data_IF_008550720413
#
_entry.id   IF_008550720413
#
_cell.length_a   1.000
_cell.length_b   1.000
_cell.length_c   1.000
_cell.angle_alpha   90.00
_cell.angle_beta   90.00
_cell.angle_gamma   90.00
#
_symmetry.space_group_name_H-M   'P 1'
#
loop_
_entity.id
_entity.type
_entity.pdbx_description
1 polymer ?
#
# COMPACT_ATOMS: atom_id res chain seq x y z
N UNK A 1 -25.46 7.55 1.37
CA UNK A 1 -24.74 8.28 2.58
C UNK A 1 -24.13 9.61 1.55
N UNK A 2 -23.95 10.94 1.82
CA UNK A 2 -23.17 11.84 0.72
C UNK A 2 -21.66 11.68 1.66
N UNK A 3 -20.67 10.00 0.93
CA UNK A 3 -19.37 10.43 1.76
C UNK A 3 -18.39 11.93 1.81
N UNK A 4 -17.90 11.46 2.83
CA UNK A 4 -17.18 13.08 3.13
C UNK A 4 -15.76 12.83 2.28
N UNK A 5 -16.38 13.83 1.24
CA UNK A 5 -15.93 14.26 0.31
C UNK A 5 -15.04 15.88 0.90
N UNK A 6 -14.67 15.47 1.69
CA UNK A 6 -13.53 16.73 2.24
C UNK A 6 -12.54 16.83 1.41
N UNK A 7 -12.64 17.56 0.07
CA UNK A 7 -11.22 17.99 0.09
C UNK A 7 -10.40 19.28 0.64
N UNK A 8 -10.17 18.32 2.10
CA UNK A 8 -9.70 19.68 2.91
C UNK A 8 -8.57 20.10 2.04
N UNK A 9 -7.98 20.88 1.70
CA UNK A 9 -6.49 21.43 1.27
C UNK A 9 -6.02 21.91 2.55
N UNK A 10 -5.40 21.21 3.10
CA UNK A 10 -4.43 21.34 4.39
C UNK A 10 -2.95 22.12 4.23
N UNK A 11 -3.31 23.20 4.39
CA UNK A 11 -1.53 24.04 3.95
C UNK A 11 -0.86 23.55 5.51
N UNK A 12 -0.13 22.94 5.60
CA UNK A 12 0.80 22.68 6.49
C UNK A 12 1.76 24.01 6.95
N UNK A 13 2.10 24.12 8.08
CA UNK A 13 2.99 25.06 8.62
C UNK A 13 3.48 25.12 9.83
N UNK A 14 4.47 25.44 10.47
CA UNK A 14 5.33 25.42 11.91
C UNK A 14 5.62 24.10 11.59
N UNK A 15 5.61 23.86 13.17
CA UNK A 15 6.22 22.55 13.54
C UNK A 15 6.17 20.99 12.80
N UNK A 16 4.77 21.31 12.48
CA UNK A 16 4.64 20.20 11.88
C UNK A 16 4.69 19.81 10.07
N UNK A 17 4.61 20.96 9.62
CA UNK A 17 5.65 20.74 8.16
C UNK A 17 7.14 20.45 8.71
N UNK A 18 7.87 21.24 9.75
CA UNK A 18 9.76 20.24 10.00
C UNK A 18 9.40 19.24 10.04
N UNK A 19 8.35 18.64 10.69
CA UNK A 19 8.50 17.41 11.06
C UNK A 19 8.06 16.42 10.23
N UNK A 20 7.53 16.78 9.41
CA UNK A 20 7.15 16.13 7.97
C UNK A 20 8.20 16.06 7.31
N UNK A 21 9.36 17.31 7.13
CA UNK A 21 10.34 17.59 6.27
C UNK A 21 11.57 16.65 6.83
N UNK A 22 11.65 16.67 7.87
CA UNK A 22 12.51 15.37 8.90
C UNK A 22 12.34 14.20 8.29
N UNK A 23 11.32 13.43 8.31
CA UNK A 23 10.72 12.35 7.51
C UNK A 23 11.17 12.39 6.23
N UNK A 24 10.58 13.25 5.64
CA UNK A 24 11.40 12.67 3.90
C UNK A 24 12.34 12.76 4.36
N UNK A 25 13.33 13.67 5.19
CA UNK A 25 14.85 13.55 4.64
C UNK A 25 15.48 12.74 5.36
N UNK A 26 14.68 11.73 5.84
CA UNK A 26 15.00 10.01 6.46
C UNK A 26 14.58 9.25 6.09
N UNK A 27 15.00 8.15 6.39
CA UNK A 27 14.45 6.57 6.22
C UNK A 27 13.02 6.72 4.90
N UNK A 28 11.98 8.03 5.69
CA UNK A 28 10.85 7.95 5.02
C UNK A 28 11.30 7.95 3.46
N UNK A 29 11.94 9.14 3.43
CA UNK A 29 12.11 9.40 1.86
C UNK A 29 13.44 8.44 1.12
N UNK A 30 14.04 8.19 1.74
CA UNK A 30 15.32 7.40 1.31
C UNK A 30 15.52 5.95 2.08
N UNK A 31 14.29 4.75 1.42
CA UNK A 31 14.31 4.13 2.20
C UNK A 31 15.24 2.76 1.41
N UNK A 32 15.89 3.50 0.37
CA UNK A 32 17.07 2.53 -0.04
C UNK A 32 18.12 2.22 0.68
N UNK A 33 18.55 3.09 1.58
CA UNK A 33 19.19 3.16 2.72
C UNK A 33 18.94 2.16 4.36
N UNK A 34 17.68 1.89 3.80
CA UNK A 34 17.23 0.72 4.33
C UNK A 34 18.00 -0.46 4.61
N UNK A 35 17.95 -1.29 5.90
CA UNK A 35 18.61 -2.53 5.95
C UNK A 35 17.34 -3.60 5.64
N UNK A 36 17.09 -4.51 5.42
CA UNK A 36 15.99 -5.32 4.86
C UNK A 36 15.11 -5.59 5.57
N UNK A 37 13.22 -5.67 5.35
CA UNK A 37 13.12 -6.28 3.95
C UNK A 37 13.14 -5.22 3.18
N UNK A 38 13.28 -3.75 3.09
CA UNK A 38 13.04 -2.66 2.68
C UNK A 38 13.75 -2.57 0.84
N UNK A 39 15.10 -3.17 1.05
CA UNK A 39 15.89 -3.09 -0.26
C UNK A 39 15.35 -4.37 -1.02
N UNK A 40 15.31 -5.26 -0.37
CA UNK A 40 15.08 -6.68 -1.57
C UNK A 40 13.73 -7.12 -1.92
N UNK A 41 12.76 -6.64 -0.63
CA UNK A 41 11.17 -6.91 -0.67
C UNK A 41 10.23 -5.42 -1.13
N UNK A 42 10.25 -5.54 -2.30
CA UNK A 42 8.92 -3.92 -2.91
C UNK A 42 7.78 -5.13 -3.30
N UNK A 43 6.20 -4.39 -3.42
CA UNK A 43 5.38 -5.16 -3.61
C UNK A 43 5.31 -5.30 -5.31
N UNK A 44 5.93 -4.51 -5.80
CA UNK A 44 6.58 -4.67 -7.65
C UNK A 44 7.75 -5.88 -7.85
N UNK A 45 8.52 -5.88 -6.62
CA UNK A 45 9.47 -6.33 -7.05
C UNK A 45 10.15 -7.39 -6.03
N UNK A 46 10.46 -8.53 -5.87
CA UNK A 46 10.50 -9.53 -4.59
C UNK A 46 11.67 -10.68 -5.46
N UNK A 47 12.42 -11.40 -4.36
CA UNK A 47 13.40 -12.26 -4.91
C UNK A 47 12.73 -13.55 -4.19
N UNK A 48 11.63 -13.93 -5.63
CA UNK A 48 10.97 -15.38 -5.53
C UNK A 48 11.51 -16.50 -4.80
N UNK A 49 13.18 -16.88 -4.87
CA UNK A 49 13.40 -17.77 -5.03
C UNK A 49 14.20 -17.85 -3.19
N UNK A 50 14.23 -16.96 -3.10
CA UNK A 50 14.81 -16.90 -1.48
C UNK A 50 13.15 -16.81 -0.27
N UNK A 51 12.18 -16.32 -1.62
CA UNK A 51 10.87 -16.23 -0.45
C UNK A 51 10.20 -18.19 -0.38
N UNK A 52 10.61 -18.15 -1.52
CA UNK A 52 10.10 -20.06 -1.86
C UNK A 52 11.49 -20.99 -0.25
N UNK A 53 12.03 -20.41 0.13
CA UNK A 53 13.05 -21.09 1.28
C UNK A 53 12.25 -20.65 2.28
N UNK A 54 12.19 -19.41 2.52
CA UNK A 54 11.23 -19.04 3.92
C UNK A 54 9.93 -20.10 4.22
N UNK A 55 10.04 -20.21 5.89
CA UNK A 55 8.60 -20.65 6.52
C UNK A 55 7.23 -19.90 6.02
N UNK A 56 6.44 -20.65 5.66
CA UNK A 56 5.00 -20.57 4.66
C UNK A 56 4.26 -19.81 6.24
N UNK A 57 4.82 -20.09 7.40
CA UNK A 57 4.26 -18.55 8.22
C UNK A 57 4.35 -17.68 8.19
N UNK A 58 5.84 -17.12 7.78
CA UNK A 58 6.71 -15.60 7.84
C UNK A 58 6.85 -15.12 6.84
N UNK A 59 6.88 -15.85 5.48
CA UNK A 59 6.38 -15.22 3.90
C UNK A 59 5.82 -13.77 3.98
N UNK A 60 4.74 -13.85 4.62
CA UNK A 60 4.24 -12.28 4.42
C UNK A 60 4.72 -11.13 5.05
N UNK A 61 5.81 -11.51 6.05
CA UNK A 61 6.30 -10.27 6.99
C UNK A 61 7.07 -9.15 6.15
N UNK A 62 7.77 -9.86 5.03
CA UNK A 62 8.40 -8.99 4.27
C UNK A 62 7.63 -7.64 4.28
N UNK A 63 6.18 -7.86 3.32
CA UNK A 63 5.23 -7.55 2.43
C UNK A 63 4.18 -6.47 3.73
N UNK A 64 4.26 -6.74 4.57
CA UNK A 64 3.74 -6.25 5.81
C UNK A 64 4.63 -5.10 6.00
N UNK A 65 6.08 -4.81 6.05
CA UNK A 65 6.58 -4.13 6.62
C UNK A 65 6.85 -3.15 5.44
N UNK A 66 7.13 -3.13 4.12
CA UNK A 66 7.21 -2.83 2.96
C UNK A 66 5.71 -2.13 2.77
N UNK A 67 4.81 -2.57 2.80
CA UNK A 67 3.58 -2.23 2.69
C UNK A 67 3.42 -0.91 4.04
N UNK A 68 3.80 -0.83 5.02
CA UNK A 68 3.54 0.39 6.22
C UNK A 68 4.60 1.63 5.70
N UNK A 69 5.86 1.03 5.02
CA UNK A 69 6.57 1.75 4.44
C UNK A 69 6.06 2.92 3.49
N UNK A 70 5.25 2.07 2.29
CA UNK A 70 4.53 2.71 1.36
C UNK A 70 3.03 3.57 1.41
N UNK A 71 2.67 3.28 2.56
CA UNK A 71 1.48 3.76 3.24
C UNK A 71 1.87 4.71 3.70
N UNK A 72 2.95 5.20 4.26
CA UNK A 72 3.45 6.12 5.14
C UNK A 72 3.83 7.07 4.35
N UNK A 73 4.77 6.31 3.10
CA UNK A 73 5.38 7.74 2.16
C UNK A 73 4.48 8.47 1.06
N UNK A 74 3.64 7.25 0.90
CA UNK A 74 2.33 7.68 0.09
C UNK A 74 1.40 8.88 0.49
N UNK A 75 1.43 8.88 1.39
CA UNK A 75 1.04 9.96 2.77
C UNK A 75 1.53 11.09 2.74
N UNK A 76 3.27 11.18 2.95
CA UNK A 76 3.67 11.96 3.07
C UNK A 76 4.29 12.77 1.87
N UNK A 77 3.79 12.17 0.65
CA UNK A 77 4.20 13.04 -0.50
C UNK A 77 3.34 13.86 -0.78
N UNK A 78 1.51 13.10 -0.13
CA UNK A 78 0.53 14.01 -0.69
C UNK A 78 0.56 15.63 0.11
N UNK A 79 1.05 15.18 2.05
CA UNK A 79 0.36 16.24 2.90
C UNK A 79 1.75 17.51 2.36
N UNK A 80 3.08 16.71 1.56
CA UNK A 80 3.95 18.04 2.05
C UNK A 80 3.76 17.91 0.12
N UNK A 81 3.11 17.96 -0.49
CA UNK A 81 2.85 18.05 -2.21
C UNK A 81 4.39 17.71 -2.96
N UNK A 82 5.02 16.64 -2.29
CA UNK A 82 6.24 16.60 -2.75
C UNK A 82 6.23 15.66 -3.94
N UNK A 83 6.60 15.88 -5.56
CA UNK A 83 6.44 15.01 -6.54
C UNK A 83 7.72 14.14 -6.57
N UNK A 84 8.53 14.68 -5.98
CA UNK A 84 9.88 13.00 -6.32
C UNK A 84 9.41 11.74 -5.23
N UNK A 85 8.77 12.18 -4.17
CA UNK A 85 8.39 11.11 -2.93
C UNK A 85 6.97 10.34 -3.60
N UNK A 86 6.26 11.31 -4.25
CA UNK A 86 4.89 10.82 -4.70
C UNK A 86 5.48 9.56 -5.86
N UNK A 87 6.15 10.46 -7.02
CA UNK A 87 6.70 9.23 -8.34
C UNK A 87 7.46 7.95 -7.99
N UNK A 88 8.25 8.17 -6.92
CA UNK A 88 8.86 7.07 -5.99
C UNK A 88 7.89 6.25 -5.65
N UNK A 89 6.41 6.23 -4.86
CA UNK A 89 5.63 5.74 -4.10
C UNK A 89 4.69 5.05 -5.65
N UNK A 90 4.47 6.09 -6.12
CA UNK A 90 2.93 5.78 -7.15
C UNK A 90 3.97 4.81 -8.18
N UNK A 91 4.91 5.12 -9.00
CA UNK A 91 5.76 3.67 -9.70
C UNK A 91 5.49 2.87 -9.16
N UNK A 92 5.20 2.19 -7.51
CA UNK A 92 5.38 0.68 -7.63
C UNK A 92 3.81 0.41 -7.52
N UNK A 93 3.10 1.06 -7.08
CA UNK A 93 1.68 1.04 -6.96
C UNK A 93 0.80 0.70 -8.60
N UNK A 94 1.09 1.48 -9.37
CA UNK A 94 0.88 1.45 -10.59
C UNK A 94 1.69 -0.10 -11.30
N UNK A 95 2.95 -0.31 -11.32
CA UNK A 95 3.72 -1.83 -11.40
C UNK A 95 2.70 -2.85 -10.83
N UNK A 96 2.24 -2.73 -9.90
CA UNK A 96 1.18 -3.64 -9.04
C UNK A 96 0.28 -3.78 -9.53
N UNK A 97 -0.26 -2.74 -9.80
CA UNK A 97 -1.56 -2.62 -11.02
C UNK A 97 -1.44 -3.22 -12.16
N UNK A 98 -0.22 -2.92 -12.86
CA UNK A 98 -0.15 -3.23 -14.72
C UNK A 98 -0.13 -5.01 -14.58
N UNK A 99 0.69 -5.16 -13.25
CA UNK A 99 1.15 -6.82 -13.01
C UNK A 99 0.30 -7.58 -12.80
N UNK A 100 -1.16 -7.21 -12.30
CA UNK A 100 -1.99 -7.90 -11.42
C UNK A 100 -2.41 -9.54 -11.90
N UNK A 101 -2.62 -10.21 -11.42
CA UNK A 101 -3.31 -11.47 -11.22
C UNK A 101 -4.08 -11.50 -12.44
N UNK A 102 -4.38 -12.55 -13.27
CA UNK A 102 -5.16 -12.56 -14.44
C UNK A 102 -6.54 -12.58 -13.34
N UNK A 103 -7.13 -13.20 -12.47
CA UNK A 103 -8.36 -12.45 -11.63
C UNK A 103 -8.45 -11.12 -10.80
N UNK A 104 -7.25 -10.36 -11.01
CA UNK A 104 -7.04 -9.21 -10.82
C UNK A 104 -6.63 -8.80 -9.37
N UNK A 105 -6.07 -9.75 -8.52
CA UNK A 105 -5.62 -10.07 -7.15
C UNK A 105 -4.43 -8.98 -7.51
N UNK A 106 -4.10 -8.15 -6.76
CA UNK A 106 -2.80 -7.30 -6.22
C UNK A 106 -1.78 -7.97 -5.77
N UNK A 107 -0.61 -7.81 -5.95
CA UNK A 107 0.71 -8.64 -5.39
C UNK A 107 0.83 -9.63 -5.43
N UNK A 108 1.83 -10.26 -4.91
CA UNK A 108 2.41 -11.76 -4.63
C UNK A 108 0.62 -12.86 -4.65
N UNK A 109 1.08 -13.75 -5.62
CA UNK A 109 -0.08 -15.06 -5.18
C UNK A 109 -0.01 -15.59 -3.99
N UNK A 110 1.16 -16.07 -3.59
CA UNK A 110 1.31 -16.75 -2.61
C UNK A 110 0.53 -15.97 -1.12
N UNK A 111 0.04 -14.66 -1.58
CA UNK A 111 -0.58 -14.19 -0.51
C UNK A 111 -2.10 -14.29 -0.62
N UNK A 112 -2.48 -14.82 -1.06
CA UNK A 112 -3.55 -14.91 -1.30
C UNK A 112 -4.20 -16.32 -1.28
N UNK A 113 -3.32 -17.22 -1.32
CA UNK A 113 -3.96 -18.72 -0.94
C UNK A 113 -3.15 -18.66 0.64
N UNK A 114 -2.81 -17.82 1.56
CA UNK A 114 -2.57 -18.63 2.33
C UNK A 114 -3.43 -18.10 3.22
N UNK A 115 -2.84 -18.81 4.65
CA UNK A 115 -3.74 -18.20 6.50
C UNK A 115 -4.01 -17.25 6.54
N UNK A 116 -5.12 -16.93 7.33
CA UNK A 116 -5.87 -15.70 7.86
C UNK A 116 -4.57 -14.90 7.70
N UNK A 117 -3.79 -14.96 8.04
CA UNK A 117 -2.48 -13.64 8.66
C UNK A 117 -2.39 -12.67 7.25
N UNK A 118 -2.02 -13.61 5.87
CA UNK A 118 -1.60 -13.07 4.54
C UNK A 118 -2.38 -11.66 4.07
N UNK A 119 -3.43 -11.50 4.30
CA UNK A 119 -4.34 -10.62 3.68
C UNK A 119 -4.17 -9.44 4.45
N UNK A 120 -3.64 -9.60 5.70
CA UNK A 120 -3.54 -8.08 6.11
C UNK A 120 -2.46 -7.06 6.10
N UNK A 121 -1.18 -7.77 5.11
CA UNK A 121 -0.21 -7.14 4.05
C UNK A 121 -0.75 -6.22 3.32
N UNK A 122 -1.99 -6.80 2.54
CA UNK A 122 -2.48 -6.22 1.83
C UNK A 122 -3.22 -4.92 2.13
N UNK A 123 -3.99 -5.10 3.30
CA UNK A 123 -4.91 -4.06 3.82
C UNK A 123 -4.02 -2.84 3.85
N UNK A 124 -2.66 -3.12 4.31
CA UNK A 124 -1.98 -1.81 4.20
C UNK A 124 -1.69 -1.41 3.08
N UNK A 125 -1.13 -2.17 2.04
CA UNK A 125 -0.97 -1.81 0.45
C UNK A 125 -1.99 -1.12 -0.11
N UNK A 126 -3.32 -1.40 0.33
CA UNK A 126 -4.62 -0.91 -0.15
C UNK A 126 -4.68 0.43 0.51
N UNK A 127 -4.30 0.66 1.45
CA UNK A 127 -4.07 2.21 2.09
C UNK A 127 -3.27 3.33 1.41
N UNK A 128 -2.06 2.15 0.94
CA UNK A 128 -0.83 3.64 0.30
C UNK A 128 -1.59 3.65 -0.93
N UNK A 129 -2.13 2.74 -1.94
CA UNK A 129 -3.19 3.05 -2.99
C UNK A 129 -3.73 3.79 -3.46
N UNK A 130 -4.86 4.06 -1.78
CA UNK A 130 -6.53 5.11 -1.65
C UNK A 130 -5.19 6.52 -1.55
N UNK A 131 -3.86 6.77 -0.62
CA UNK A 131 -3.64 7.76 -0.37
C UNK A 131 -2.95 8.03 -1.86
N UNK A 132 -1.96 7.09 -2.31
CA UNK A 132 -2.48 7.97 -4.04
C UNK A 132 -3.17 8.40 -4.48
N UNK A 133 -4.25 7.66 -4.90
CA UNK A 133 -5.85 8.07 -5.14
C UNK A 133 -5.93 9.27 -4.78
N UNK A 134 -6.14 9.71 -3.52
CA UNK A 134 -5.80 11.15 -3.20
C UNK A 134 -5.61 12.55 -3.86
N UNK A 135 -4.17 11.51 -3.84
CA UNK A 135 -2.97 13.09 -4.79
C UNK A 135 -3.12 12.91 -5.60
N UNK A 136 -3.83 12.14 -7.01
CA UNK A 136 -4.32 12.11 -8.18
C UNK A 136 -5.22 11.62 -8.74
N UNK A 137 -6.04 11.13 -7.90
CA UNK A 137 -8.07 11.63 -8.46
C UNK A 137 -8.00 9.96 -9.62
N UNK A 138 -6.60 9.62 -9.79
CA UNK A 138 -6.80 8.36 -11.03
C UNK A 138 -7.98 7.09 -10.92
N UNK A 139 -8.59 7.40 -11.26
CA UNK A 139 -9.87 6.16 -10.88
C UNK A 139 -9.61 4.65 -11.29
N UNK A 140 -8.33 4.59 -12.22
CA UNK A 140 -7.70 3.32 -12.30
C UNK A 140 -7.69 2.87 -11.39
N UNK A 141 -6.81 3.14 -9.94
CA UNK A 141 -6.44 2.50 -8.79
C UNK A 141 -7.71 2.35 -8.10
N UNK A 142 -8.55 2.85 -8.08
CA UNK A 142 -10.03 2.45 -7.55
C UNK A 142 -10.56 0.85 -8.24
N UNK A 143 -10.28 0.97 -9.70
CA UNK A 143 -10.85 -0.12 -10.57
C UNK A 143 -10.20 -0.98 -9.78
N UNK A 144 -9.16 -0.97 -10.01
CA UNK A 144 -7.97 -2.02 -9.19
C UNK A 144 -8.09 -2.55 -7.91
N UNK A 145 -8.65 -2.06 -6.96
CA UNK A 145 -9.00 -2.35 -5.57
C UNK A 145 -10.35 -2.81 -5.93
N UNK A 146 -11.24 -2.67 -6.67
CA UNK A 146 -12.54 -3.27 -6.60
C UNK A 146 -12.36 -4.97 -7.72
N UNK A 147 -11.33 -4.52 -8.39
CA UNK A 147 -11.03 -6.04 -9.03
C UNK A 147 -10.72 -7.08 -8.37
N UNK A 148 -9.65 -6.16 -7.25
CA UNK A 148 -8.73 -7.23 -6.10
C UNK A 148 -9.84 -8.07 -5.06
N UNK A 149 -10.92 -6.79 -4.90
CA UNK A 149 -11.57 -7.96 -3.70
C UNK A 149 -12.76 -8.25 -3.75
N UNK A 150 -13.36 -8.10 -5.62
CA UNK A 150 -14.12 -9.24 -6.18
C UNK A 150 -13.09 -10.28 -6.51
N UNK A 151 -11.82 -10.78 -6.18
CA UNK A 151 -11.52 -12.20 -6.41
C UNK A 151 -11.12 -12.68 -4.97
N UNK A 152 -11.53 -11.99 -3.71
CA UNK A 152 -11.02 -12.31 -2.86
C UNK A 152 -12.38 -13.22 -2.34
N UNK A 153 -12.38 -14.08 -1.25
CA UNK A 153 -13.45 -14.42 -0.30
C UNK A 153 -13.70 -14.28 0.79
N UNK A 154 -14.91 -13.90 1.23
CA UNK A 154 -15.85 -12.66 2.20
C UNK A 154 -14.92 -13.67 3.88
N UNK A 155 -15.11 -14.96 3.50
CA UNK A 155 -14.09 -15.25 4.60
C UNK A 155 -13.24 -15.25 5.18
N UNK A 156 -12.51 -14.63 4.66
CA UNK A 156 -11.03 -14.24 4.90
C UNK A 156 -10.66 -12.91 5.99
N UNK A 157 -11.80 -12.28 5.80
CA UNK A 157 -11.93 -10.44 6.51
C UNK A 157 -12.32 -10.81 7.72
N UNK A 158 -11.32 -11.54 8.99
CA UNK A 158 -11.80 -11.91 10.39
C UNK A 158 -10.30 -11.22 10.97
N UNK A 159 -10.70 -10.77 12.07
CA UNK A 159 -9.51 -10.06 13.19
C UNK A 159 -8.55 -8.90 12.35
N UNK A 160 -7.77 -8.92 12.45
CA UNK A 160 -6.76 -7.22 11.77
C UNK A 160 -7.53 -7.12 10.50
N UNK A 161 -7.92 -8.26 9.55
CA UNK A 161 -8.20 -7.97 8.04
C UNK A 161 -9.72 -7.33 7.81
N UNK A 162 -10.35 -7.51 8.99
CA UNK A 162 -10.92 -6.47 9.13
C UNK A 162 -11.09 -4.71 8.51
N UNK A 163 -9.27 -4.22 8.72
CA UNK A 163 -8.95 -2.89 7.49
C UNK A 163 -9.45 -2.79 6.47
N UNK A 164 -9.69 -4.07 6.13
CA UNK A 164 -10.09 -4.29 4.12
C UNK A 164 -11.45 -3.68 3.78
N UNK A 165 -12.18 -3.50 4.86
CA UNK A 165 -13.44 -3.14 5.16
C UNK A 165 -13.57 -1.67 4.46
N UNK A 166 -12.92 -0.73 5.13
CA UNK A 166 -12.63 0.66 4.88
C UNK A 166 -12.61 0.59 3.73
N UNK A 167 -11.38 0.25 3.21
CA UNK A 167 -11.10 0.24 1.81
C UNK A 167 -12.41 -0.13 0.59
N UNK A 168 -12.97 -1.50 1.18
CA UNK A 168 -14.15 -1.95 0.28
C UNK A 168 -14.81 -0.67 0.20
N UNK A 169 -15.34 -0.25 1.03
CA UNK A 169 -16.66 0.53 1.50
C UNK A 169 -15.83 2.01 0.42
N UNK A 170 -14.69 2.17 0.55
CA UNK A 170 -14.37 3.62 -0.23
C UNK A 170 -14.53 3.58 -1.84
N UNK A 171 -14.25 1.87 -1.94
CA UNK A 171 -14.46 1.21 -3.29
C UNK A 171 -15.86 1.26 -4.00
N UNK A 172 -16.72 0.74 -3.23
CA UNK A 172 -18.36 0.32 -3.55
C UNK A 172 -19.19 1.81 -3.70
N UNK A 173 -18.61 2.63 -2.96
CA UNK A 173 -19.14 4.09 -3.27
C UNK A 173 -18.83 4.85 -4.15
#
# INVERSE_FOLDING_TARGET
MKGLNSNIDLTLDGWIKEFLLKQKEGLTGNIENALEPYISYSWDKYPLDDINKMDPLWKWVPFEQTAYWLDGAASLAKLLNDKELYDKTSKIIYNVILNANEDGYLGPSFLKEASKCNRWPFAVFARACIATYYNNQDINIIKALEKHYLSCKVSYFKGRNVVNVETMLLVYN
#
